data_IF_249704945420
#
_entry.id   IF_249704945420
#
_cell.length_a   1.000
_cell.length_b   1.000
_cell.length_c   1.000
_cell.angle_alpha   90.00
_cell.angle_beta   90.00
_cell.angle_gamma   90.00
#
_symmetry.space_group_name_H-M   'P 1'
#
loop_
_entity.id
_entity.type
_entity.pdbx_description
1 polymer ?
#
# COMPACT_ATOMS: atom_id res chain seq x y z
N UNK A 1 31.38 -6.21 9.21
CA UNK A 1 30.81 -5.45 9.93
C UNK A 1 29.44 -4.67 9.57
N UNK A 2 29.07 -5.31 8.78
CA UNK A 2 27.39 -4.69 8.46
C UNK A 2 26.31 -4.35 9.54
N UNK A 3 26.71 -4.03 10.51
CA UNK A 3 26.78 -4.19 12.01
C UNK A 3 25.62 -4.27 12.66
N UNK A 4 25.97 -4.93 13.79
CA UNK A 4 24.95 -5.67 15.14
C UNK A 4 23.75 -4.98 15.25
N UNK A 5 24.07 -3.60 15.13
CA UNK A 5 23.13 -2.56 15.13
C UNK A 5 22.05 -2.67 14.26
N UNK A 6 22.17 -2.99 12.72
CA UNK A 6 21.52 -2.56 11.76
C UNK A 6 20.56 -4.40 11.94
N UNK A 7 20.91 -5.40 11.97
CA UNK A 7 20.01 -6.46 13.11
C UNK A 7 19.63 -5.79 14.09
N UNK A 8 19.73 -5.46 15.14
CA UNK A 8 18.85 -4.97 16.33
C UNK A 8 18.10 -4.37 15.97
N UNK A 9 18.32 -2.88 15.12
CA UNK A 9 17.25 -2.16 14.97
C UNK A 9 15.68 -3.00 13.72
N UNK A 10 16.24 -3.76 13.01
CA UNK A 10 15.66 -4.52 12.10
C UNK A 10 14.86 -5.47 13.65
N UNK A 11 15.06 -6.02 13.87
CA UNK A 11 14.49 -7.18 15.12
C UNK A 11 13.41 -6.05 15.92
N UNK A 12 13.87 -4.58 16.44
CA UNK A 12 13.18 -4.25 17.17
C UNK A 12 11.87 -3.61 16.28
N UNK A 13 12.25 -3.02 14.85
CA UNK A 13 11.75 -2.43 13.96
C UNK A 13 10.07 -3.44 13.74
N UNK A 14 10.25 -4.60 13.76
CA UNK A 14 9.08 -5.32 13.80
C UNK A 14 8.53 -5.84 14.94
N UNK A 15 8.85 -5.34 16.33
CA UNK A 15 8.15 -6.07 17.38
C UNK A 15 6.96 -4.80 17.48
N UNK A 16 6.10 -5.34 17.84
CA UNK A 16 4.59 -4.63 17.46
C UNK A 16 4.29 -4.06 19.26
N UNK A 17 5.59 -3.64 19.82
CA UNK A 17 5.15 -3.29 21.32
C UNK A 17 5.97 -1.42 21.32
N UNK A 18 4.73 -1.09 22.22
CA UNK A 18 5.58 0.34 22.63
C UNK A 18 6.79 1.10 23.01
N UNK A 19 7.45 -0.02 23.84
CA UNK A 19 8.81 -0.41 24.05
C UNK A 19 9.41 0.15 22.72
N UNK A 20 9.43 -1.01 22.02
CA UNK A 20 10.18 -1.67 20.79
C UNK A 20 10.07 -0.12 19.64
N UNK A 21 9.12 0.44 19.80
CA UNK A 21 8.90 1.52 18.93
C UNK A 21 9.60 2.64 19.31
N UNK A 22 9.93 3.40 20.74
CA UNK A 22 10.22 3.69 21.44
C UNK A 22 12.14 3.63 21.59
N UNK A 23 12.12 2.37 21.60
CA UNK A 23 13.91 2.12 21.47
C UNK A 23 14.05 2.30 19.97
N UNK A 24 13.49 1.85 18.83
CA UNK A 24 14.03 1.93 17.78
C UNK A 24 13.86 3.54 17.00
N UNK A 25 13.28 4.48 17.54
CA UNK A 25 13.68 6.40 17.50
C UNK A 25 14.41 6.44 17.92
N UNK A 26 14.95 5.96 19.89
CA UNK A 26 15.69 6.67 20.46
C UNK A 26 16.97 6.09 19.64
N UNK A 27 16.87 4.98 19.09
CA UNK A 27 18.15 4.67 18.88
C UNK A 27 19.28 5.54 17.64
N UNK A 28 18.79 6.16 16.45
CA UNK A 28 19.23 7.26 15.95
C UNK A 28 19.38 8.59 16.06
N UNK A 29 20.22 9.32 15.81
CA UNK A 29 20.62 10.44 16.02
C UNK A 29 19.92 11.73 15.07
N UNK A 30 19.18 11.01 14.10
CA UNK A 30 18.57 11.97 13.18
C UNK A 30 18.22 11.73 12.35
N UNK A 31 16.74 12.24 11.38
CA UNK A 31 15.96 11.59 10.53
C UNK A 31 16.49 10.84 9.73
N UNK A 32 17.78 11.50 8.88
CA UNK A 32 18.86 11.34 8.24
C UNK A 32 19.33 9.75 8.25
N UNK A 33 19.67 9.18 9.54
CA UNK A 33 20.03 7.72 9.86
C UNK A 33 18.78 6.93 9.75
N UNK A 34 17.37 7.19 10.02
CA UNK A 34 16.46 6.46 9.68
C UNK A 34 16.51 6.08 8.11
N UNK A 35 16.27 7.21 7.77
CA UNK A 35 16.02 6.61 6.37
C UNK A 35 17.12 6.12 5.76
N UNK A 36 18.61 6.31 5.78
CA UNK A 36 19.44 5.20 5.49
C UNK A 36 19.84 4.01 5.83
N UNK A 37 19.49 4.03 7.39
CA UNK A 37 18.96 2.67 7.68
C UNK A 37 17.64 1.64 7.44
N UNK A 38 16.72 2.25 6.34
CA UNK A 38 15.26 2.11 5.77
C UNK A 38 15.67 1.99 4.57
N UNK A 39 16.34 2.40 3.86
CA UNK A 39 17.53 2.15 2.18
C UNK A 39 18.22 0.76 2.02
N UNK A 40 19.06 0.46 3.63
CA UNK A 40 20.04 -0.19 3.46
C UNK A 40 19.02 -1.63 4.56
N UNK A 41 18.01 -1.27 5.09
CA UNK A 41 17.81 -2.79 5.73
C UNK A 41 17.46 -3.86 4.89
N UNK A 42 17.59 -4.70 5.00
CA UNK A 42 17.47 -6.29 4.10
C UNK A 42 15.55 -5.86 3.82
N UNK A 43 14.83 -6.18 2.45
CA UNK A 43 13.96 -5.97 2.10
C UNK A 43 13.41 -7.11 1.90
N UNK A 44 12.29 -8.01 1.51
CA UNK A 44 11.52 -8.97 1.04
C UNK A 44 10.63 -8.70 -0.03
N UNK A 45 11.54 -9.39 -1.31
CA UNK A 45 10.77 -8.96 -2.75
C UNK A 45 9.26 -8.82 -2.27
N UNK A 46 8.63 -8.48 -2.89
CA UNK A 46 7.03 -8.79 -3.46
C UNK A 46 6.17 -9.90 -4.20
N UNK A 47 5.60 -10.22 -3.72
CA UNK A 47 5.17 -11.40 -4.05
C UNK A 47 3.72 -10.80 -4.97
N UNK A 48 3.49 -11.20 -6.39
CA UNK A 48 1.98 -10.27 -6.96
C UNK A 48 1.32 -11.60 -6.79
N UNK A 49 0.07 -10.82 -6.99
CA UNK A 49 -0.95 -12.11 -7.25
C UNK A 49 -2.21 -11.03 -7.77
N UNK A 50 -2.95 -11.95 -8.69
CA UNK A 50 -4.25 -10.83 -9.48
C UNK A 50 -5.32 -11.46 -9.45
N UNK A 51 -6.74 -10.79 -9.61
CA UNK A 51 -7.73 -11.26 -9.78
C UNK A 51 -8.38 -10.24 -10.84
N UNK A 52 -8.65 -10.68 -11.75
CA UNK A 52 -9.68 -10.58 -12.86
C UNK A 52 -10.80 -9.63 -13.06
N UNK A 53 -10.79 -8.67 -13.90
CA UNK A 53 -11.60 -7.82 -13.72
C UNK A 53 -11.40 -6.55 -15.12
N UNK A 54 -11.76 -5.41 -15.04
CA UNK A 54 -11.95 -4.64 -16.24
C UNK A 54 -10.58 -4.17 -15.78
N UNK A 55 -9.77 -3.40 -17.42
CA UNK A 55 -8.31 -3.18 -17.23
C UNK A 55 -8.69 -1.25 -17.22
N UNK A 56 -9.32 -0.81 -17.64
CA UNK A 56 -9.77 0.87 -17.41
C UNK A 56 -9.40 1.62 -16.08
N UNK A 57 -9.82 0.99 -15.00
CA UNK A 57 -9.24 0.94 -13.66
C UNK A 57 -8.69 -0.30 -13.10
N UNK A 58 -7.53 -0.24 -12.64
CA UNK A 58 -6.93 -1.11 -11.73
C UNK A 58 -6.62 -0.95 -10.94
N UNK A 59 -7.43 -1.82 -9.81
CA UNK A 59 -6.91 -1.60 -8.05
C UNK A 59 -5.89 -2.51 -7.51
N UNK A 60 -4.60 -1.59 -7.35
CA UNK A 60 -3.46 -1.70 -6.38
C UNK A 60 -3.63 -1.86 -4.73
N UNK A 61 -3.73 -3.04 -4.64
CA UNK A 61 -3.86 -3.30 -2.91
C UNK A 61 -2.54 -4.37 -2.37
N UNK A 62 -1.67 -3.30 -1.62
CA UNK A 62 -0.20 -3.48 -1.10
C UNK A 62 -1.05 -4.11 -0.09
N UNK A 63 -0.26 -5.07 0.74
CA UNK A 63 -0.44 -5.99 2.52
C UNK A 63 0.46 -6.51 2.83
N UNK A 64 0.72 -7.35 3.57
CA UNK A 64 1.55 -8.56 4.23
C UNK A 64 0.86 -9.20 4.05
N UNK A 65 0.10 -9.97 3.92
CA UNK A 65 -0.57 -11.17 4.02
C UNK A 65 -1.54 -11.31 2.99
N UNK A 66 -1.36 -12.02 1.75
CA UNK A 66 -2.13 -12.47 0.56
C UNK A 66 -3.59 -12.83 0.80
N UNK A 67 -4.34 -13.46 2.20
CA UNK A 67 -5.11 -14.28 2.94
C UNK A 67 -5.57 -13.20 3.05
N UNK A 68 -5.19 -12.13 3.88
CA UNK A 68 -5.97 -11.20 4.47
C UNK A 68 -6.49 -10.27 3.73
N UNK A 69 -6.07 -9.74 2.65
CA UNK A 69 -5.47 -8.70 1.23
C UNK A 69 -7.13 -9.75 0.34
N UNK A 70 -7.03 -10.99 -0.12
CA UNK A 70 -8.01 -11.20 -1.07
C UNK A 70 -9.60 -11.45 0.10
N UNK A 71 -8.93 -11.70 1.24
CA UNK A 71 -10.31 -12.02 2.51
C UNK A 71 -10.92 -10.83 2.95
N UNK A 72 -10.69 -9.89 2.97
CA UNK A 72 -11.55 -8.47 3.32
C UNK A 72 -12.61 -7.87 2.22
N UNK A 73 -13.46 -8.60 2.84
CA UNK A 73 -15.04 -7.88 1.77
C UNK A 73 -14.96 -6.44 1.38
N UNK A 74 -14.84 -5.85 2.53
CA UNK A 74 -14.69 -4.34 1.85
C UNK A 74 -13.95 -4.08 0.50
N UNK A 75 -12.81 -4.93 0.02
CA UNK A 75 -12.18 -4.43 -1.18
C UNK A 75 -13.04 -5.67 -2.27
N UNK A 76 -13.81 -6.29 -1.79
CA UNK A 76 -14.68 -7.23 -2.73
C UNK A 76 -15.70 -6.24 -3.19
N UNK A 77 -16.26 -5.86 -2.54
CA UNK A 77 -17.54 -4.78 -2.94
C UNK A 77 -16.96 -3.48 -3.38
N UNK A 78 -15.73 -2.96 -2.96
CA UNK A 78 -15.32 -1.24 -3.56
C UNK A 78 -14.78 -1.76 -4.78
N UNK A 79 -13.91 -2.98 -5.10
CA UNK A 79 -13.80 -3.10 -6.35
C UNK A 79 -14.01 -4.12 -7.18
N UNK A 80 -15.15 -4.28 -6.98
CA UNK A 80 -16.29 -5.36 -7.77
C UNK A 80 -16.10 -4.92 -9.47
N UNK A 81 -15.90 -5.41 -10.33
CA UNK A 81 -15.73 -5.26 -11.79
C UNK A 81 -14.24 -4.92 -11.91
N UNK A 82 -13.76 -4.24 -11.32
CA UNK A 82 -11.96 -4.09 -11.66
C UNK A 82 -11.06 -5.08 -11.03
N UNK A 83 -9.77 -5.31 -12.19
CA UNK A 83 -8.85 -5.99 -12.02
C UNK A 83 -8.39 -5.43 -10.65
N UNK A 84 -7.85 -6.65 -9.84
CA UNK A 84 -6.90 -5.82 -8.79
C UNK A 84 -5.48 -6.62 -8.65
N UNK A 85 -4.63 -6.23 -8.25
CA UNK A 85 -3.29 -6.44 -8.01
C UNK A 85 -2.73 -6.46 -6.63
N UNK A 86 -2.74 -7.64 -6.04
CA UNK A 86 -2.39 -7.72 -4.65
C UNK A 86 -1.16 -7.99 -4.98
N UNK A 87 -0.39 -6.78 -4.10
CA UNK A 87 1.28 -7.07 -3.81
C UNK A 87 1.95 -6.93 -2.66
N UNK A 88 2.66 -8.26 -1.97
CA UNK A 88 2.73 -8.23 -0.83
C UNK A 88 4.02 -9.25 -0.47
N UNK A 89 4.16 -9.31 0.84
CA UNK A 89 5.69 -9.58 0.97
C UNK A 89 5.37 -10.74 1.93
N UNK A 90 3.65 -11.87 2.24
CA UNK A 90 3.58 -12.51 2.75
C UNK A 90 3.89 -12.87 4.10
N UNK A 91 4.95 -13.72 4.64
CA UNK A 91 4.84 -13.43 6.32
C UNK A 91 6.22 -12.99 6.65
N UNK A 92 6.80 -12.24 6.08
CA UNK A 92 7.85 -11.28 6.10
C UNK A 92 7.72 -9.77 6.83
N UNK A 93 8.78 -9.40 6.38
CA UNK A 93 9.20 -7.90 6.60
C UNK A 93 8.61 -6.95 5.79
N UNK A 94 7.58 -6.28 5.86
CA UNK A 94 6.83 -5.60 4.53
C UNK A 94 7.78 -4.59 4.60
N UNK A 95 7.52 -3.89 3.18
CA UNK A 95 7.43 -3.11 2.64
C UNK A 95 7.09 -2.34 1.20
N UNK A 96 5.55 -1.12 2.57
CA UNK A 96 4.88 -0.95 1.55
C UNK A 96 5.21 -0.30 0.53
N UNK A 97 5.96 1.27 -0.02
CA UNK A 97 6.91 1.80 -0.72
C UNK A 97 6.95 0.43 -1.65
N UNK A 98 7.82 -0.63 -1.88
CA UNK A 98 8.35 -1.63 -2.56
C UNK A 98 7.10 -2.57 -3.21
N UNK A 99 6.25 -2.57 -2.28
CA UNK A 99 5.19 -3.30 -2.86
C UNK A 99 4.01 -2.56 -3.50
N UNK A 100 4.22 -1.26 -3.17
CA UNK A 100 3.18 -0.40 -4.60
C UNK A 100 3.91 -0.03 -5.69
N UNK A 101 4.86 0.12 -5.37
CA UNK A 101 5.95 -0.13 -6.70
C UNK A 101 5.61 -0.91 -7.77
N UNK A 102 5.97 -2.15 -7.23
CA UNK A 102 5.81 -3.14 -7.53
C UNK A 102 4.61 -3.89 -8.24
N UNK A 103 2.96 -3.47 -7.50
CA UNK A 103 2.27 -3.48 -8.09
C UNK A 103 1.67 -2.37 -9.32
N UNK A 104 1.91 -1.20 -8.67
CA UNK A 104 2.00 0.30 -10.08
C UNK A 104 2.31 -0.45 -11.20
N UNK A 105 4.29 -1.42 -11.17
CA UNK A 105 4.44 -1.71 -12.59
C UNK A 105 3.73 -3.03 -13.26
N UNK A 106 3.44 -3.73 -12.44
CA UNK A 106 2.53 -4.59 -13.28
C UNK A 106 0.99 -4.18 -13.60
N UNK A 107 0.33 -3.03 -13.16
CA UNK A 107 -0.97 -2.48 -13.67
C UNK A 107 -0.62 -1.68 -15.11
N UNK A 108 0.50 -1.24 -14.79
CA UNK A 108 0.79 -0.88 -16.17
C UNK A 108 0.86 -1.50 -17.76
N UNK A 109 1.50 -3.05 -17.28
CA UNK A 109 1.39 -3.77 -18.59
C UNK A 109 -0.11 -4.33 -18.78
N UNK A 110 -1.35 -3.37 -18.26
CA UNK A 110 -2.71 -3.51 -19.10
C UNK A 110 -2.98 -1.80 -19.56
N UNK A 111 -2.08 -1.09 -19.74
CA UNK A 111 -2.59 0.12 -20.07
C UNK A 111 -3.86 0.69 -19.56
N UNK A 112 -4.06 1.01 -18.38
CA UNK A 112 -5.22 0.91 -17.77
C UNK A 112 -5.52 2.84 -17.62
N UNK A 113 -6.68 3.30 -17.49
CA UNK A 113 -6.43 4.72 -17.71
C UNK A 113 -5.84 5.02 -16.42
N UNK A 114 -6.43 4.69 -15.35
CA UNK A 114 -6.01 5.18 -14.10
C UNK A 114 -5.75 3.46 -13.14
N UNK A 115 -5.10 3.99 -11.96
CA UNK A 115 -4.51 3.08 -10.90
C UNK A 115 -4.88 3.41 -9.57
N UNK A 116 -5.71 2.52 -8.99
CA UNK A 116 -5.90 3.51 -7.70
C UNK A 116 -5.50 2.32 -6.41
N UNK A 117 -4.64 3.20 -5.47
CA UNK A 117 -3.74 2.66 -4.81
C UNK A 117 -4.76 2.18 -3.27
N UNK A 118 -4.90 1.33 -3.12
CA UNK A 118 -5.84 1.23 -1.56
C UNK A 118 -5.20 0.09 -0.62
N UNK A 119 -4.71 0.16 0.78
CA UNK A 119 -4.87 -0.91 1.88
C UNK A 119 -5.63 -1.69 1.60
N UNK A 120 -5.43 -2.82 2.12
CA UNK A 120 -6.38 -4.09 2.27
C UNK A 120 -7.22 -3.98 3.06
N UNK A 121 -7.15 -3.18 4.28
CA UNK A 121 -7.84 -2.83 5.28
C UNK A 121 -9.40 -2.02 5.04
N UNK A 122 -9.20 -0.49 4.19
CA UNK A 122 -9.99 0.07 3.69
C UNK A 122 -11.36 -0.46 3.92
N UNK A 123 -12.01 0.13 4.62
CA UNK A 123 -13.15 -0.09 4.94
C UNK A 123 -13.75 1.89 4.22
N UNK A 124 -15.11 0.88 2.99
CA UNK A 124 -15.31 1.97 2.36
C UNK A 124 -16.75 2.31 2.96
N UNK A 125 -17.23 3.25 2.85
CA UNK A 125 -18.76 3.95 2.79
C UNK A 125 -19.67 3.91 1.50
N UNK A 126 -19.93 2.85 0.50
CA UNK A 126 -20.05 3.12 -1.06
C UNK A 126 -19.68 2.12 -1.50
N UNK A 127 -20.32 2.02 -2.84
CA UNK A 127 -20.34 0.78 -4.04
C UNK A 127 -19.28 1.12 -4.66
N UNK A 128 -18.79 0.04 -5.71
CA UNK A 128 -17.88 0.06 -6.70
C UNK A 128 -18.40 1.38 -8.30
N UNK A 129 -19.50 1.22 -8.00
CA UNK A 129 -19.90 2.56 -9.21
C UNK A 129 -19.74 3.79 -8.78
N UNK A 130 -19.96 4.11 -7.78
CA UNK A 130 -19.30 5.15 -7.04
C UNK A 130 -17.97 5.46 -7.13
N UNK A 131 -17.08 4.51 -7.05
CA UNK A 131 -15.73 4.79 -6.88
C UNK A 131 -15.50 4.99 -8.57
N UNK A 132 -15.99 4.30 -9.82
CA UNK A 132 -16.00 5.16 -11.06
C UNK A 132 -16.28 5.85 -11.44
N UNK A 133 -17.55 6.77 -10.99
CA UNK A 133 -18.12 7.76 -11.11
C UNK A 133 -17.05 8.86 -10.53
N UNK A 134 -16.56 8.94 -8.93
CA UNK A 134 -15.48 9.72 -8.35
C UNK A 134 -14.71 9.93 -9.43
N UNK A 135 -13.66 9.10 -9.83
CA UNK A 135 -12.56 8.79 -11.30
C UNK A 135 -12.48 9.50 -11.80
N UNK A 136 -13.77 9.23 -12.79
CA UNK A 136 -14.12 10.23 -14.05
C UNK A 136 -14.30 12.08 -13.25
N UNK A 137 -15.10 12.57 -11.96
CA UNK A 137 -14.77 13.49 -11.72
C UNK A 137 -13.59 14.18 -11.38
N UNK A 138 -12.87 13.21 -11.08
CA UNK A 138 -11.24 13.90 -10.64
C UNK A 138 -10.77 14.53 -12.67
N UNK A 139 -10.45 15.66 -11.81
CA UNK A 139 -9.72 16.74 -13.26
C UNK A 139 -8.71 16.60 -13.60
N UNK A 140 -8.09 16.42 -14.45
CA UNK A 140 -6.44 15.64 -14.93
C UNK A 140 -5.90 17.32 -14.22
N UNK A 141 -5.96 17.94 -14.14
CA UNK A 141 -5.10 19.08 -13.12
C UNK A 141 -5.03 19.32 -11.75
N UNK A 142 -5.75 17.90 -10.88
CA UNK A 142 -5.73 17.63 -9.42
C UNK A 142 -5.16 16.53 -9.77
N UNK A 143 -4.24 16.15 -9.55
CA UNK A 143 -2.71 15.54 -9.16
C UNK A 143 -3.75 15.15 -7.44
N UNK A 144 -4.71 15.29 -7.29
CA UNK A 144 -4.93 15.93 -5.66
C UNK A 144 -5.99 14.16 -5.43
N UNK A 145 -5.15 13.00 -4.63
CA UNK A 145 -6.34 12.16 -3.93
C UNK A 145 -7.62 12.59 -3.26
N UNK A 146 -8.21 11.56 -3.82
CA UNK A 146 -9.94 11.32 -3.34
C UNK A 146 -9.48 10.54 -2.08
N UNK A 147 -9.61 11.39 -0.78
CA UNK A 147 -10.29 10.97 0.45
C UNK A 147 -11.34 11.11 1.04
N UNK A 148 -12.63 10.46 1.08
CA UNK A 148 -13.79 10.74 1.73
C UNK A 148 -13.47 10.90 3.04
N UNK A 149 -13.86 12.05 3.45
CA UNK A 149 -13.63 12.72 4.95
C UNK A 149 -14.79 12.03 5.98
N UNK A 150 -14.90 12.52 7.24
CA UNK A 150 -14.44 11.96 8.57
C UNK A 150 -14.93 10.70 9.11
N UNK A 151 -14.73 9.60 9.47
CA UNK A 151 -14.89 8.52 10.80
C UNK A 151 -13.89 8.97 11.67
N UNK A 152 -14.30 9.27 13.38
CA UNK A 152 -12.92 9.26 13.63
C UNK A 152 -12.39 8.27 14.26
N UNK A 153 -12.16 7.41 13.56
CA UNK A 153 -10.88 5.84 13.82
C UNK A 153 -10.37 5.42 12.53
N UNK A 154 -9.26 6.23 12.03
CA UNK A 154 -8.04 5.54 10.76
C UNK A 154 -8.25 6.22 10.15
N UNK A 155 -7.36 6.98 9.69
CA UNK A 155 -6.90 7.34 8.11
C UNK A 155 -6.50 6.56 7.58
N UNK A 156 -6.85 6.52 6.39
CA UNK A 156 -6.15 5.26 5.45
C UNK A 156 -6.18 6.13 3.92
N UNK A 157 -4.81 5.76 3.75
CA UNK A 157 -4.42 6.63 2.53
C UNK A 157 -5.02 6.32 0.89
N UNK A 158 -5.43 6.70 0.00
CA UNK A 158 -6.04 6.62 -1.60
C UNK A 158 -4.83 6.93 -2.14
N UNK A 159 -3.75 6.99 -3.09
CA UNK A 159 -3.23 7.51 -3.79
C UNK A 159 -3.56 7.47 -5.20
N UNK A 160 -4.03 8.26 -6.37
CA UNK A 160 -4.63 8.27 -7.44
C UNK A 160 -3.73 8.72 -8.53
N UNK A 161 -3.08 8.08 -9.39
CA UNK A 161 -1.88 7.92 -10.31
C UNK A 161 -2.39 7.79 -11.89
N UNK A 162 -2.38 9.23 -12.91
CA UNK A 162 -2.89 8.48 -13.76
C UNK A 162 -1.30 9.05 -14.92
N UNK A 163 -1.24 8.06 -15.87
CA UNK A 163 -0.20 8.56 -17.18
C UNK A 163 -0.37 9.83 -18.04
N UNK A 164 0.82 10.32 -18.16
CA UNK A 164 0.62 11.20 -19.26
C UNK A 164 0.84 10.95 -20.54
#
# INVERSE_FOLDING_TARGET
MMSDFMKRMDTIFYQQSFDAVSEFFSSFSSETEIIEWMRKRKKQDPVISEAEGEDDIIAVIPGNNHTEMMGSTSNKDLFTGFRKIYSGTGSGRPNFPICVNEGIKRALKYEPEWIVISSPNTNVYGKSLDLRNAVKLASYEDNRILIPGPSPVKSRYMRIGKRN
#
